data_IF_319429723411
#
_entry.id   IF_319429723411
#
_cell.length_a   1.000
_cell.length_b   1.000
_cell.length_c   1.000
_cell.angle_alpha   90.00
_cell.angle_beta   90.00
_cell.angle_gamma   90.00
#
_symmetry.space_group_name_H-M   'P 1'
#
loop_
_entity.id
_entity.type
_entity.pdbx_description
1 polymer ?
#
# COMPACT_ATOMS: atom_id res chain seq x y z
N UNK A 1 10.29 32.98 48.03
CA UNK A 1 9.61 32.37 46.90
C UNK A 1 9.95 33.18 46.11
N UNK A 2 11.49 32.52 44.82
CA UNK A 2 11.83 34.10 43.56
C UNK A 2 10.70 33.44 42.26
N UNK A 3 10.28 34.40 41.92
CA UNK A 3 9.67 34.55 40.74
C UNK A 3 10.94 34.46 39.17
N UNK A 4 11.19 33.25 39.02
CA UNK A 4 11.90 33.68 37.80
C UNK A 4 11.02 34.06 36.29
N UNK A 5 11.64 35.47 35.89
CA UNK A 5 10.86 35.89 34.90
C UNK A 5 11.94 35.04 33.43
N UNK A 6 10.81 34.47 33.17
CA UNK A 6 11.38 34.10 31.76
C UNK A 6 11.27 35.10 30.76
N UNK A 7 12.15 35.56 29.86
CA UNK A 7 12.50 36.60 28.86
C UNK A 7 11.82 35.99 27.49
N UNK A 8 10.34 35.97 27.09
CA UNK A 8 10.09 36.06 26.07
C UNK A 8 11.12 36.44 24.89
N UNK A 9 11.76 35.52 24.14
CA UNK A 9 12.79 36.14 22.99
C UNK A 9 11.88 36.00 21.85
N UNK A 10 11.51 36.96 21.26
CA UNK A 10 10.47 36.81 19.93
C UNK A 10 11.48 37.07 19.04
N UNK A 11 12.13 35.82 18.77
CA UNK A 11 12.48 36.12 17.30
C UNK A 11 11.57 35.97 16.38
N UNK A 12 12.00 36.98 15.59
CA UNK A 12 10.82 37.77 14.45
C UNK A 12 11.63 36.85 13.15
N UNK A 13 11.70 35.90 13.27
CA UNK A 13 11.82 35.43 11.41
C UNK A 13 11.40 36.10 10.67
N UNK A 14 11.93 36.91 9.89
CA UNK A 14 11.23 37.22 8.55
C UNK A 14 10.80 36.59 7.37
N UNK A 15 9.90 35.81 7.63
CA UNK A 15 9.75 35.18 6.43
C UNK A 15 9.69 35.95 5.01
N UNK A 16 10.48 36.26 4.73
CA UNK A 16 10.40 36.56 2.97
C UNK A 16 9.35 35.75 2.24
N UNK A 17 8.52 36.35 1.66
CA UNK A 17 7.71 35.43 0.90
C UNK A 17 8.98 35.26 -0.35
N UNK A 18 8.24 33.88 -0.25
CA UNK A 18 9.01 33.40 -1.33
C UNK A 18 7.96 32.99 -2.39
N UNK A 19 8.38 33.77 -3.10
CA UNK A 19 7.53 34.07 -4.32
C UNK A 19 7.46 32.79 -4.79
N UNK A 20 6.37 32.27 -5.04
CA UNK A 20 6.30 30.88 -6.01
C UNK A 20 7.17 30.75 -7.04
N UNK A 21 8.01 30.38 -7.10
CA UNK A 21 9.22 30.61 -8.26
C UNK A 21 8.73 29.74 -9.34
N UNK A 22 8.43 30.36 -10.44
CA UNK A 22 8.15 29.58 -11.60
C UNK A 22 9.02 28.69 -11.54
N UNK A 23 8.06 27.39 -11.80
CA UNK A 23 9.03 26.15 -11.59
C UNK A 23 9.04 25.79 -13.03
N UNK A 24 10.82 26.23 -13.22
CA UNK A 24 11.29 26.20 -14.40
C UNK A 24 11.58 25.08 -15.09
N UNK A 25 10.46 25.06 -16.19
CA UNK A 25 10.42 24.10 -17.25
C UNK A 25 11.44 23.57 -18.24
N UNK A 26 12.04 22.54 -17.55
CA UNK A 26 13.33 21.93 -18.00
C UNK A 26 12.34 21.25 -18.99
N UNK A 27 12.69 21.08 -20.32
CA UNK A 27 12.25 20.02 -21.39
C UNK A 27 12.54 18.86 -21.09
N UNK A 28 12.23 18.07 -19.78
CA UNK A 28 12.41 16.49 -20.18
C UNK A 28 11.06 16.24 -20.68
N UNK A 29 10.96 14.92 -21.01
CA UNK A 29 10.04 14.21 -21.64
C UNK A 29 8.78 14.08 -20.15
N UNK A 30 7.64 14.63 -19.98
CA UNK A 30 6.98 14.65 -19.61
C UNK A 30 5.77 13.03 -19.54
N UNK A 31 6.58 12.42 -18.39
CA UNK A 31 5.84 11.05 -18.46
C UNK A 31 4.69 11.24 -17.53
N UNK A 32 3.44 11.36 -18.17
CA UNK A 32 1.58 11.36 -17.19
C UNK A 32 1.36 9.78 -16.59
N UNK A 33 1.60 10.02 -15.60
CA UNK A 33 0.79 8.84 -15.14
C UNK A 33 -0.78 9.43 -14.60
N UNK A 34 -1.40 8.66 -14.94
CA UNK A 34 -2.73 8.84 -14.55
C UNK A 34 -3.53 7.25 -14.29
N UNK A 35 -3.96 7.14 -12.89
CA UNK A 35 -5.13 6.25 -12.60
C UNK A 35 -6.40 6.91 -12.38
N UNK A 36 -7.53 6.34 -12.21
CA UNK A 36 -9.07 6.72 -12.11
C UNK A 36 -9.69 5.58 -11.18
N UNK A 37 -9.28 4.72 -11.24
CA UNK A 37 -9.58 3.22 -10.68
C UNK A 37 -11.25 2.69 -11.11
N UNK A 38 -11.58 3.06 -12.25
CA UNK A 38 -13.22 3.15 -12.82
C UNK A 38 -13.30 1.99 -13.42
N UNK A 39 -12.07 1.30 -14.03
CA UNK A 39 -12.00 0.07 -14.41
C UNK A 39 -12.12 -1.26 -13.19
N UNK A 40 -11.86 -0.87 -12.13
CA UNK A 40 -11.99 -1.58 -10.82
C UNK A 40 -10.82 -2.39 -11.37
N UNK A 41 -9.63 -1.59 -11.59
CA UNK A 41 -8.23 -2.46 -11.78
C UNK A 41 -6.93 -1.15 -10.95
N UNK A 42 -6.64 -1.58 -10.04
CA UNK A 42 -5.52 -0.85 -10.22
C UNK A 42 -3.92 -1.33 -10.99
N UNK A 43 -3.77 -2.53 -11.18
CA UNK A 43 -3.11 -3.28 -12.04
C UNK A 43 -2.98 -2.61 -13.09
N UNK A 44 -1.66 -2.75 -13.87
CA UNK A 44 -0.07 -3.19 -13.31
C UNK A 44 0.35 -1.71 -12.94
N UNK A 45 -0.50 -0.80 -12.43
CA UNK A 45 0.13 0.17 -11.83
C UNK A 45 1.27 0.55 -10.64
N UNK A 46 0.21 -0.49 -9.93
CA UNK A 46 0.12 -0.19 -8.38
C UNK A 46 0.68 -1.95 -7.40
N UNK A 47 0.87 -2.11 -6.18
CA UNK A 47 1.25 -2.98 -5.88
C UNK A 47 0.24 -2.94 -4.71
N UNK A 48 -0.73 -3.92 -4.33
CA UNK A 48 -1.34 -4.46 -2.68
C UNK A 48 -0.36 -4.35 -1.25
N UNK A 49 -0.60 -3.74 -0.65
CA UNK A 49 -0.18 -3.80 0.46
C UNK A 49 -1.07 -3.91 1.64
N UNK A 50 -1.26 -4.95 2.61
CA UNK A 50 -2.05 -5.82 3.72
C UNK A 50 -1.32 -6.06 4.95
N UNK A 51 -1.64 -5.07 6.19
CA UNK A 51 -0.88 -5.42 7.08
C UNK A 51 -1.34 -6.93 8.22
N UNK A 52 -2.77 -7.12 7.74
CA UNK A 52 -3.78 -8.24 8.01
C UNK A 52 -4.90 -8.69 6.76
N UNK A 53 -4.49 -9.43 5.68
CA UNK A 53 -5.50 -9.50 4.45
C UNK A 53 -6.56 -10.18 5.31
N UNK A 54 -6.65 -11.54 6.01
CA UNK A 54 -8.37 -11.82 6.38
C UNK A 54 -9.03 -10.66 7.20
N UNK A 55 -8.61 -9.87 7.88
CA UNK A 55 -9.07 -8.81 8.55
C UNK A 55 -9.17 -7.23 8.25
N UNK A 56 -8.58 -7.02 7.22
CA UNK A 56 -8.27 -5.79 6.25
C UNK A 56 -8.23 -6.22 4.50
N UNK A 57 -9.37 -5.37 4.27
CA UNK A 57 -8.94 -6.07 2.88
C UNK A 57 -9.64 -4.99 1.79
N UNK A 58 -8.59 -5.19 0.49
CA UNK A 58 -8.59 -3.99 -0.51
C UNK A 58 -9.56 -4.30 -1.62
N UNK A 59 -10.85 -3.84 -1.65
CA UNK A 59 -11.65 -4.03 -2.88
C UNK A 59 -11.89 -3.43 -4.19
N UNK A 60 -11.32 -3.59 -5.35
CA UNK A 60 -11.76 -2.41 -6.27
C UNK A 60 -12.81 -2.10 -6.96
N UNK A 61 -13.53 -1.95 -6.74
CA UNK A 61 -15.10 -1.45 -7.56
C UNK A 61 -15.81 -0.40 -7.90
N UNK A 62 -14.97 0.28 -9.22
CA UNK A 62 -14.96 1.52 -9.82
C UNK A 62 -14.35 3.12 -8.07
N UNK A 63 -13.63 2.20 -7.71
CA UNK A 63 -12.38 3.20 -6.74
C UNK A 63 -11.87 1.51 -5.99
N UNK A 64 -10.95 2.35 -4.75
CA UNK A 64 -10.24 1.40 -3.90
C UNK A 64 -11.22 1.79 -2.37
N UNK A 65 -11.66 0.26 -2.39
CA UNK A 65 -12.28 -0.10 -0.73
C UNK A 65 -11.67 -0.43 -0.16
N UNK A 66 -12.29 -0.41 1.12
CA UNK A 66 -11.22 -1.10 2.11
C UNK A 66 -12.75 -1.83 2.85
N UNK A 67 -12.74 -3.27 3.29
CA UNK A 67 -13.49 -3.68 4.12
C UNK A 67 -12.31 -4.55 5.36
N UNK A 68 -12.87 -3.67 6.54
CA UNK A 68 -12.87 -4.58 8.03
C UNK A 68 -13.41 -5.41 8.19
N UNK A 69 -13.18 -6.47 8.70
CA UNK A 69 -14.22 -7.70 9.33
C UNK A 69 -13.97 -7.17 10.78
N UNK A 70 -14.77 -6.71 11.43
CA UNK A 70 -15.25 -6.29 12.87
C UNK A 70 -13.98 -7.27 14.11
N UNK A 71 -13.20 -6.64 14.87
CA UNK A 71 -13.18 -6.77 16.34
C UNK A 71 -11.68 -6.41 16.07
N UNK A 72 -11.62 -5.11 16.85
CA UNK A 72 -10.58 -4.35 17.16
C UNK A 72 -9.06 -5.25 17.57
N UNK A 73 -7.99 -5.02 16.24
CA UNK A 73 -6.70 -4.91 16.45
C UNK A 73 -5.91 -3.57 16.54
N UNK A 74 -5.10 -3.79 16.98
CA UNK A 74 -4.18 -2.52 17.23
C UNK A 74 -3.87 -1.89 15.64
N UNK A 75 -3.71 -0.80 15.16
CA UNK A 75 -3.75 -0.13 13.94
C UNK A 75 -3.49 -1.08 12.55
N UNK A 76 -4.44 -1.71 11.82
CA UNK A 76 -4.41 -1.82 10.54
C UNK A 76 -4.40 -1.16 9.83
N UNK A 77 -3.58 -1.21 8.64
CA UNK A 77 -3.86 -0.28 7.53
C UNK A 77 -3.40 -1.41 5.98
N UNK A 78 -4.45 -1.11 4.75
CA UNK A 78 -4.17 -1.53 4.02
C UNK A 78 -3.89 -0.16 2.76
N UNK A 79 -3.38 -0.78 1.78
CA UNK A 79 -2.87 0.60 0.71
C UNK A 79 -2.15 -0.40 -0.97
N UNK A 80 -1.78 0.39 -1.46
CA UNK A 80 -0.82 0.48 -2.93
C UNK A 80 0.32 1.47 -2.72
N UNK A 81 1.24 0.85 -3.19
CA UNK A 81 2.44 1.48 -3.94
C UNK A 81 2.40 1.39 -5.14
N UNK A 82 3.14 2.47 -5.82
CA UNK A 82 3.30 2.82 -7.07
C UNK A 82 4.73 1.38 -7.97
N UNK A 83 3.90 0.64 -8.38
CA UNK A 83 4.45 -0.57 -9.13
C UNK A 83 5.35 -0.52 -10.33
N UNK A 84 6.96 -0.83 -10.42
CA UNK A 84 7.73 -0.47 -11.35
C UNK A 84 8.09 0.67 -11.78
N UNK A 85 7.39 1.88 -11.09
CA UNK A 85 7.63 3.35 -11.25
C UNK A 85 7.56 4.33 -9.89
N UNK A 86 7.84 5.63 -10.13
CA UNK A 86 8.37 6.56 -9.04
C UNK A 86 8.82 7.80 -9.60
N UNK A 87 8.84 8.76 -8.89
CA UNK A 87 9.41 10.21 -9.10
C UNK A 87 10.52 10.69 -8.70
N UNK A 88 11.48 11.12 -10.11
CA UNK A 88 12.84 11.26 -9.91
C UNK A 88 13.00 12.59 -9.17
N UNK A 89 13.32 12.44 -7.62
CA UNK A 89 13.35 13.89 -6.73
C UNK A 89 14.19 14.67 -7.00
N UNK A 90 14.83 14.65 -8.27
CA UNK A 90 16.32 15.69 -8.81
C UNK A 90 15.19 16.43 -10.01
N UNK A 91 14.04 16.18 -9.91
CA UNK A 91 13.62 17.33 -10.82
C UNK A 91 11.83 17.56 -10.09
N UNK A 92 11.74 18.81 -10.67
CA UNK A 92 10.32 19.19 -10.03
C UNK A 92 9.32 18.63 -10.82
N UNK A 93 8.58 18.09 -9.92
CA UNK A 93 7.05 17.79 -9.80
C UNK A 93 6.01 18.12 -9.48
N UNK A 94 4.93 17.68 -9.98
CA UNK A 94 3.50 18.16 -9.63
C UNK A 94 2.52 16.94 -9.51
N UNK A 95 1.80 16.61 -8.72
CA UNK A 95 1.19 15.43 -8.32
C UNK A 95 -0.45 15.71 -7.88
N UNK A 96 -1.40 15.11 -8.27
CA UNK A 96 -2.88 15.02 -8.01
C UNK A 96 -3.47 14.11 -7.61
N UNK A 97 -4.04 14.28 -6.04
CA UNK A 97 -4.83 13.06 -6.13
C UNK A 97 -5.97 13.57 -5.54
N UNK A 98 -7.21 12.67 -6.18
CA UNK A 98 -8.83 13.09 -5.43
C UNK A 98 -9.51 12.05 -4.97
N UNK A 99 -9.69 11.97 -3.87
CA UNK A 99 -10.33 11.43 -2.85
C UNK A 99 -11.76 11.92 -2.86
N UNK A 100 -12.69 10.84 -2.39
CA UNK A 100 -13.69 11.13 -1.83
C UNK A 100 -14.19 10.57 -0.58
N UNK A 101 -14.61 10.90 0.86
CA UNK A 101 -14.59 10.62 1.81
C UNK A 101 -15.92 11.12 2.57
N UNK A 102 -17.00 10.06 2.49
CA UNK A 102 -17.95 10.18 3.13
C UNK A 102 -18.56 9.53 3.86
N UNK A 103 -18.14 9.67 4.89
CA UNK A 103 -18.33 8.76 6.54
C UNK A 103 -19.52 9.33 7.74
N UNK A 104 -20.31 8.57 7.23
CA UNK A 104 -20.99 9.43 9.09
C UNK A 104 -19.87 9.33 10.21
N UNK A 105 -20.30 10.30 11.31
CA UNK A 105 -19.39 10.20 12.56
C UNK A 105 -19.99 9.16 13.21
N UNK A 106 -19.11 8.67 13.91
CA UNK A 106 -19.08 7.81 14.72
C UNK A 106 -18.26 7.62 16.03
N UNK A 107 -18.65 6.59 17.24
CA UNK A 107 -18.12 7.25 18.59
C UNK A 107 -17.02 6.52 19.18
N UNK A 108 -16.17 6.03 18.36
CA UNK A 108 -15.19 5.10 18.82
C UNK A 108 -14.20 4.73 17.83
N UNK A 109 -12.73 4.65 18.17
CA UNK A 109 -11.64 4.61 17.03
C UNK A 109 -11.44 5.58 16.03
N UNK A 110 -10.49 5.18 15.43
CA UNK A 110 -10.04 6.48 13.80
C UNK A 110 -10.54 5.57 12.45
N UNK A 111 -10.50 6.43 11.14
CA UNK A 111 -10.55 6.08 9.81
C UNK A 111 -10.15 7.12 9.25
N UNK A 112 -9.18 6.72 8.22
CA UNK A 112 -8.74 7.49 7.13
C UNK A 112 -8.50 6.88 5.93
N UNK A 113 -8.22 7.82 5.17
CA UNK A 113 -7.28 7.37 4.26
C UNK A 113 -5.56 8.12 4.06
N UNK A 114 -5.04 7.50 3.79
CA UNK A 114 -3.56 8.09 3.50
C UNK A 114 -2.98 7.66 2.00
N UNK A 115 -2.30 8.80 1.84
CA UNK A 115 -1.46 9.11 0.42
C UNK A 115 -0.31 9.71 0.78
N UNK A 116 1.18 9.25 0.56
CA UNK A 116 2.20 9.72 0.58
C UNK A 116 3.04 9.84 -0.56
N UNK A 117 4.46 10.30 -0.36
CA UNK A 117 5.22 10.41 -0.95
C UNK A 117 6.73 9.21 -0.14
N UNK A 118 7.43 7.96 -0.65
CA UNK A 118 7.69 7.47 -0.12
C UNK A 118 8.96 6.45 -0.77
N UNK A 119 10.19 6.77 -0.30
CA UNK A 119 11.55 6.30 -0.76
C UNK A 119 11.78 4.91 -0.63
N UNK A 120 11.56 4.65 1.10
CA UNK A 120 12.28 3.15 2.17
C UNK A 120 10.76 2.64 2.75
N UNK A 121 10.76 1.65 2.51
CA UNK A 121 9.36 0.93 3.32
C UNK A 121 10.10 -0.68 3.76
N UNK A 122 10.06 -0.88 5.38
CA UNK A 122 10.69 -1.90 5.86
C UNK A 122 9.95 -2.86 5.00
N UNK A 123 10.53 -3.76 5.09
CA UNK A 123 9.98 -5.58 3.98
C UNK A 123 9.32 -6.39 5.12
N UNK A 124 9.63 -6.06 6.32
CA UNK A 124 9.35 -7.14 7.01
C UNK A 124 8.30 -6.41 8.29
N UNK A 125 8.34 -5.13 8.55
CA UNK A 125 7.46 -4.39 9.00
C UNK A 125 6.45 -4.02 8.36
N UNK A 126 6.65 -3.59 7.48
CA UNK A 126 5.89 -2.60 6.26
C UNK A 126 5.24 -0.76 6.61
N UNK A 127 6.70 -1.04 7.50
CA UNK A 127 7.02 0.69 8.44
C UNK A 127 7.37 0.88 7.13
N UNK A 128 6.98 2.77 7.14
CA UNK A 128 7.77 3.57 6.53
C UNK A 128 8.84 4.13 7.13
N UNK A 129 9.95 4.21 6.05
CA UNK A 129 11.18 4.61 7.41
C UNK A 129 11.73 5.90 6.36
N UNK A 130 11.44 6.26 5.49
CA UNK A 130 11.71 7.78 4.51
C UNK A 130 10.68 8.06 4.02
N UNK A 131 9.46 8.43 4.49
CA UNK A 131 8.33 8.89 3.84
C UNK A 131 7.81 9.95 4.09
N UNK A 132 6.72 10.67 3.70
CA UNK A 132 6.00 11.79 4.26
C UNK A 132 4.21 11.50 3.69
N UNK A 133 3.71 11.17 4.58
CA UNK A 133 2.39 10.34 4.46
C UNK A 133 1.57 11.60 5.04
N UNK A 134 0.51 11.99 4.29
CA UNK A 134 -1.00 12.37 4.49
C UNK A 134 -2.01 11.96 4.53
N UNK A 135 -2.80 11.73 5.96
CA UNK A 135 -3.89 11.51 6.13
C UNK A 135 -5.37 12.34 6.03
N UNK A 136 -6.65 11.65 5.69
CA UNK A 136 -7.51 12.43 5.43
C UNK A 136 -8.80 11.48 6.15
N UNK A 137 -9.31 11.47 7.65
CA UNK A 137 -9.84 11.10 8.41
C UNK A 137 -11.27 11.96 8.71
N UNK A 138 -11.90 11.32 9.90
CA UNK A 138 -12.45 11.73 10.45
C UNK A 138 -12.30 11.38 12.11
N UNK A 139 -12.42 12.64 13.60
CA UNK A 139 -12.47 11.51 14.56
C UNK A 139 -13.49 11.10 15.17
N UNK A 140 -13.60 11.06 16.41
CA UNK A 140 -14.99 10.66 17.09
C UNK A 140 -16.05 11.17 17.48
N UNK A 141 -15.36 12.66 17.28
CA UNK A 141 -16.58 14.02 17.38
C UNK A 141 -17.11 14.59 15.87
N UNK A 142 -16.53 13.66 15.15
CA UNK A 142 -17.35 13.90 13.52
C UNK A 142 -16.40 15.18 12.81
N UNK A 143 -15.61 15.70 13.66
CA UNK A 143 -14.59 16.27 13.31
C UNK A 143 -13.56 15.72 12.16
N UNK A 144 -13.63 16.66 10.85
CA UNK A 144 -12.45 15.93 9.84
C UNK A 144 -11.29 16.22 10.74
N UNK A 145 -10.28 14.59 10.86
CA UNK A 145 -8.91 14.86 10.81
C UNK A 145 -8.34 14.85 10.20
N UNK A 146 -7.53 16.13 9.62
CA UNK A 146 -6.87 16.59 8.70
C UNK A 146 -5.22 16.25 9.03
N UNK A 147 -4.86 15.75 8.12
CA UNK A 147 -3.16 15.56 7.22
C UNK A 147 -2.37 15.89 8.62
N UNK A 148 -2.44 14.33 9.33
CA UNK A 148 -0.82 14.01 9.60
C UNK A 148 0.42 13.96 9.03
N UNK A 149 1.51 14.31 9.30
CA UNK A 149 2.72 14.98 8.37
C UNK A 149 3.39 13.27 9.20
N UNK A 150 3.59 11.84 8.68
CA UNK A 150 4.35 11.37 9.37
C UNK A 150 5.55 11.16 8.46
N UNK A 151 6.44 11.50 9.08
CA UNK A 151 8.35 11.54 8.53
C UNK A 151 8.66 10.71 9.38
N UNK A 152 8.67 9.39 8.93
CA UNK A 152 8.95 8.06 9.59
C UNK A 152 10.78 7.94 9.81
N UNK A 153 11.31 8.78 9.81
CA UNK A 153 13.27 8.95 9.97
C UNK A 153 13.81 9.40 11.44
N UNK A 154 15.13 8.68 11.14
CA UNK A 154 15.20 8.65 12.79
C UNK A 154 15.55 10.20 13.23
N UNK A 155 14.79 11.12 13.15
CA UNK A 155 14.91 12.41 13.56
C UNK A 155 13.72 12.34 14.53
N UNK A 156 13.80 12.56 15.64
CA UNK A 156 12.43 13.05 16.89
C UNK A 156 10.92 12.83 16.15
N UNK A 157 10.75 12.07 17.05
CA UNK A 157 9.08 12.79 16.97
C UNK A 157 8.81 13.93 17.40
N UNK A 158 8.68 14.65 16.10
CA UNK A 158 8.35 16.09 15.67
C UNK A 158 6.84 15.79 15.01
N UNK A 159 5.61 14.90 15.99
CA UNK A 159 4.40 15.11 16.04
C UNK A 159 4.20 16.90 15.82
N UNK A 160 4.66 17.21 14.69
CA UNK A 160 3.71 18.71 14.14
C UNK A 160 2.17 18.10 13.77
N UNK A 161 1.60 17.64 15.07
CA UNK A 161 0.23 18.38 15.00
C UNK A 161 0.27 19.94 14.44
N UNK A 162 0.20 20.02 13.27
CA UNK A 162 -0.11 20.79 12.27
C UNK A 162 -1.85 20.52 11.76
N UNK A 163 -2.46 20.17 12.82
CA UNK A 163 -4.18 21.32 12.36
C UNK A 163 -3.46 22.29 11.83
N UNK A 164 -3.10 21.73 10.64
CA UNK A 164 -3.34 23.03 9.31
C UNK A 164 -5.28 22.41 9.45
N UNK A 165 -5.89 23.65 9.81
CA UNK A 165 -7.29 23.80 9.79
C UNK A 165 -6.88 24.61 8.29
N UNK A 166 -6.51 23.84 7.43
CA UNK A 166 -6.88 24.00 5.55
C UNK A 166 -8.61 24.56 5.92
N UNK A 167 -8.95 25.39 6.79
CA UNK A 167 -9.71 25.73 7.19
C UNK A 167 -11.46 25.24 7.44
N UNK A 168 -11.60 24.12 8.11
CA UNK A 168 -12.62 23.27 7.54
C UNK A 168 -13.32 23.17 6.71
N UNK A 169 -12.12 22.54 5.71
CA UNK A 169 -12.78 22.91 4.12
C UNK A 169 -13.81 22.73 3.87
N UNK A 170 -14.40 24.05 3.82
CA UNK A 170 -15.90 23.98 3.27
C UNK A 170 -15.61 23.78 1.53
N UNK A 171 -15.77 22.22 1.66
CA UNK A 171 -15.68 20.88 0.63
C UNK A 171 -17.40 21.18 1.07
N UNK A 172 -18.52 21.45 0.33
CA UNK A 172 -19.62 21.11 0.38
C UNK A 172 -20.00 19.92 -0.48
N UNK A 173 -19.01 19.46 -1.24
CA UNK A 173 -18.77 18.34 -1.86
C UNK A 173 -17.60 17.11 -1.21
N UNK A 174 -18.17 15.83 -0.85
CA UNK A 174 -17.78 14.90 -0.28
C UNK A 174 -16.54 14.26 -0.67
N UNK A 175 -15.83 15.35 -1.99
CA UNK A 175 -14.10 15.13 -2.48
C UNK A 175 -13.66 16.14 -2.39
N UNK A 176 -12.40 15.60 -1.78
CA UNK A 176 -11.11 16.29 -1.59
C UNK A 176 -10.27 16.29 -2.19
N UNK A 177 -9.32 17.12 -2.67
CA UNK A 177 -8.52 17.58 -3.76
C UNK A 177 -6.97 18.21 -3.27
N UNK A 178 -5.92 16.96 -3.30
CA UNK A 178 -4.54 17.32 -3.05
C UNK A 178 -3.64 17.26 -3.65
N UNK A 179 -3.09 19.04 -3.90
CA UNK A 179 -1.88 18.65 -4.92
C UNK A 179 -0.37 18.80 -4.33
N UNK A 180 0.20 18.10 -4.79
CA UNK A 180 1.79 18.00 -4.25
C UNK A 180 2.99 18.78 -5.09
N UNK A 181 3.37 19.52 -4.77
CA UNK A 181 4.47 20.64 -5.68
C UNK A 181 5.90 20.40 -4.99
N UNK A 182 6.58 19.55 -5.87
CA UNK A 182 8.22 19.89 -5.61
C UNK A 182 8.83 20.61 -6.51
N UNK A 183 9.87 21.36 -5.50
CA UNK A 183 10.63 21.66 -5.86
C UNK A 183 12.14 20.95 -6.00
N UNK A 184 13.12 20.42 -6.89
CA UNK A 184 13.84 20.02 -6.42
C UNK A 184 15.20 20.80 -6.34
N UNK A 185 15.34 22.37 -6.15
CA UNK A 185 16.34 22.75 -6.24
C UNK A 185 16.35 23.64 -4.93
N UNK A 186 15.40 23.54 -4.46
CA UNK A 186 15.19 24.10 -2.63
C UNK A 186 14.54 22.34 -2.09
N UNK A 187 14.83 21.97 -2.47
CA UNK A 187 14.37 20.50 -1.85
C UNK A 187 13.13 20.50 -1.01
N UNK A 188 11.92 21.40 -1.29
CA UNK A 188 10.55 21.67 -0.93
C UNK A 188 9.52 21.05 -1.27
N UNK A 189 8.44 20.67 -0.55
CA UNK A 189 7.36 19.76 -1.05
C UNK A 189 6.60 20.59 -0.72
N UNK A 190 5.56 21.36 -1.26
CA UNK A 190 4.17 22.13 -1.50
C UNK A 190 2.94 21.62 -1.41
N UNK A 191 2.29 21.14 -0.50
CA UNK A 191 1.20 20.56 -0.20
C UNK A 191 -0.07 22.01 -0.16
N UNK A 192 -1.22 21.28 -1.17
CA UNK A 192 -2.64 22.19 -0.87
C UNK A 192 -3.65 21.88 -1.36
N UNK A 193 -4.57 22.43 -1.62
CA UNK A 193 -6.25 22.05 -2.17
C UNK A 193 -6.44 22.49 -3.32
N UNK A 194 -5.40 23.57 -3.58
CA UNK A 194 -5.25 23.90 -5.21
C UNK A 194 -3.85 23.86 -5.72
N UNK A 195 -3.58 23.62 -7.12
CA UNK A 195 -2.48 23.93 -8.14
C UNK A 195 -1.99 25.42 -7.63
N UNK A 196 -0.75 25.50 -7.11
CA UNK A 196 0.19 26.37 -6.52
C UNK A 196 -0.39 27.61 -5.71
N UNK A 197 -0.63 26.83 -4.75
CA UNK A 197 -1.81 27.28 -3.32
C UNK A 197 -0.40 28.10 -2.60
N UNK A 198 -0.41 29.23 -2.60
CA UNK A 198 0.47 30.37 -1.82
C UNK A 198 0.26 30.53 -0.73
N UNK A 199 -1.10 29.55 0.01
CA UNK A 199 -1.03 29.32 1.55
C UNK A 199 -1.09 27.21 1.63
N UNK A 200 -0.14 27.20 0.37
CA UNK A 200 0.31 25.83 0.58
C UNK A 200 1.36 25.36 1.96
N UNK A 201 0.83 24.17 2.48
CA UNK A 201 2.21 23.77 3.80
C UNK A 201 3.17 23.17 3.13
N UNK A 202 4.15 23.75 3.34
CA UNK A 202 5.65 23.61 3.22
C UNK A 202 6.64 22.73 3.69
N UNK A 203 6.92 21.75 2.88
CA UNK A 203 7.71 20.89 3.88
C UNK A 203 9.33 20.93 3.21
N UNK A 204 10.27 21.28 4.16
CA UNK A 204 11.70 21.30 3.42
C UNK A 204 12.25 19.61 3.89
N UNK A 205 12.70 19.34 2.68
CA UNK A 205 13.09 17.78 3.20
C UNK A 205 14.30 17.41 2.40
N UNK A 206 15.42 18.37 3.04
CA UNK A 206 16.96 18.09 3.19
C UNK A 206 17.64 16.52 3.02
N UNK A 207 17.09 15.79 4.19
CA UNK A 207 17.78 14.35 4.07
C UNK A 207 17.06 13.49 2.87
N UNK A 208 16.14 14.23 1.90
CA UNK A 208 15.61 13.11 0.79
C UNK A 208 17.01 12.79 -0.13
N UNK A 209 16.77 11.04 -0.11
CA UNK A 209 17.64 10.23 -0.94
C UNK A 209 17.87 10.55 -2.14
N UNK A 210 18.26 12.04 -3.34
CA UNK A 210 18.28 12.18 -4.45
C UNK A 210 18.23 10.82 -5.42
N UNK A 211 19.60 10.07 -5.30
CA UNK A 211 19.51 8.71 -5.92
C UNK A 211 18.23 7.77 -5.82
N UNK A 212 17.05 7.70 -4.98
CA UNK A 212 16.47 6.68 -4.52
C UNK A 212 15.04 7.74 -5.65
N UNK A 213 14.39 6.75 -6.59
CA UNK A 213 13.17 7.33 -7.04
C UNK A 213 12.09 7.45 -5.78
N UNK A 214 11.28 8.69 -5.78
CA UNK A 214 9.77 8.60 -4.93
C UNK A 214 8.81 8.32 -5.12
N UNK A 215 8.39 6.71 -4.97
CA UNK A 215 7.11 6.29 -4.99
C UNK A 215 6.30 6.85 -3.88
N UNK A 216 4.72 6.46 -4.97
CA UNK A 216 3.59 6.94 -4.08
C UNK A 216 2.97 5.81 -3.44
N UNK A 217 2.50 6.28 -2.12
CA UNK A 217 1.71 5.10 -1.30
C UNK A 217 0.11 5.71 -1.24
N UNK A 218 -1.38 4.61 -1.00
CA UNK A 218 -2.23 5.26 -1.17
C UNK A 218 -2.69 4.16 -0.12
N UNK A 219 -3.22 4.33 0.77
CA UNK A 219 -3.96 3.48 1.86
C UNK A 219 -5.14 4.05 2.56
N UNK A 220 -5.49 3.01 3.50
CA UNK A 220 -6.66 3.44 4.50
C UNK A 220 -6.17 2.83 5.92
N UNK A 221 -6.30 3.09 6.93
CA UNK A 221 -6.32 2.95 8.46
C UNK A 221 -7.60 3.04 8.88
N UNK A 222 -7.97 1.87 9.73
CA UNK A 222 -8.48 1.66 11.02
C UNK A 222 -7.92 1.40 12.47
N UNK A 223 -8.20 2.14 12.97
CA UNK A 223 -8.28 2.58 15.05
C UNK A 223 -9.15 2.21 15.69
N UNK A 224 -8.50 1.32 16.59
CA UNK A 224 -9.81 1.27 17.89
C UNK A 224 -10.51 0.56 17.33
N UNK A 225 -12.35 0.76 17.83
CA UNK A 225 -13.80 0.23 17.18
C UNK A 225 -13.86 0.86 16.39
N UNK A 226 -13.24 1.63 15.04
CA UNK A 226 -14.18 2.17 13.98
C UNK A 226 -14.95 1.45 13.39
N UNK A 227 -15.61 2.09 12.76
CA UNK A 227 -16.84 1.59 11.60
C UNK A 227 -15.95 1.29 10.42
N UNK A 228 -16.09 -0.11 10.08
CA UNK A 228 -15.86 -0.27 8.37
C UNK A 228 -16.23 0.52 7.78
N UNK A 229 -14.93 0.78 6.72
CA UNK A 229 -15.52 1.36 5.63
C UNK A 229 -16.24 0.83 4.52
N UNK A 230 -17.60 1.36 4.70
CA UNK A 230 -18.42 0.99 3.51
C UNK A 230 -18.54 1.17 2.05
N UNK A 231 -18.68 0.35 1.59
CA UNK A 231 -18.38 0.15 -0.11
C UNK A 231 -19.05 2.08 -0.37
N UNK A 232 -18.44 2.09 -1.40
CA UNK A 232 -18.46 3.96 -1.85
C UNK A 232 -18.57 5.19 -1.08
N UNK A 233 -18.65 5.03 0.23
CA UNK A 233 -18.16 6.08 1.12
C UNK A 233 -17.04 6.58 0.96
N UNK A 234 -15.96 5.58 1.15
CA UNK A 234 -14.78 6.49 1.23
C UNK A 234 -13.60 5.61 0.19
N UNK A 235 -12.75 6.29 -0.85
CA UNK A 235 -12.01 5.83 -1.81
C UNK A 235 -11.52 6.71 -2.71
N UNK A 236 -10.20 6.84 -3.33
CA UNK A 236 -9.39 7.07 -3.74
C UNK A 236 -10.09 7.14 -5.26
N UNK A 237 -10.30 8.56 -6.26
CA UNK A 237 -10.99 9.00 -7.36
C UNK A 237 -9.97 8.75 -8.11
N UNK A 238 -9.04 9.62 -8.06
CA UNK A 238 -8.05 10.15 -9.42
C UNK A 238 -6.39 10.20 -8.59
N UNK A 239 -5.53 9.63 -9.44
CA UNK A 239 -4.11 10.11 -9.22
C UNK A 239 -3.86 10.71 -10.36
N UNK A 240 -3.25 11.48 -10.87
CA UNK A 240 -2.64 12.36 -11.30
C UNK A 240 -0.91 12.54 -11.63
N UNK A 241 0.28 12.52 -12.20
CA UNK A 241 1.20 12.93 -12.37
C UNK A 241 0.97 13.77 -13.39
N UNK A 242 0.92 15.41 -13.38
CA UNK A 242 0.30 16.48 -14.17
C UNK A 242 1.95 17.37 -14.74
N UNK A 243 3.18 17.02 -14.06
CA UNK A 243 4.09 17.35 -14.06
C UNK A 243 5.11 16.47 -13.53
N UNK A 244 6.50 16.23 -14.29
CA UNK A 244 7.47 15.27 -13.68
C UNK A 244 8.37 14.30 -14.14
N UNK A 245 9.35 14.00 -14.24
CA UNK A 245 10.06 12.71 -15.12
C UNK A 245 9.72 11.59 -14.09
N UNK A 246 9.50 10.45 -14.67
CA UNK A 246 8.74 8.78 -14.24
C UNK A 246 9.77 8.25 -14.51
N UNK A 247 10.50 7.77 -13.45
CA UNK A 247 11.63 6.71 -13.47
C UNK A 247 11.31 5.41 -13.15
N UNK A 248 11.83 4.45 -13.41
CA UNK A 248 11.66 2.61 -12.88
C UNK A 248 11.66 3.32 -11.48
N UNK A 249 11.03 2.95 -10.34
CA UNK A 249 10.94 2.50 -9.25
C UNK A 249 10.99 1.53 -9.19
N UNK A 250 12.12 0.20 -8.59
CA UNK A 250 11.75 -0.77 -8.23
C UNK A 250 11.94 -0.18 -6.78
N UNK A 251 10.33 -0.93 -6.03
CA UNK A 251 10.12 -0.93 -4.74
C UNK A 251 11.26 -2.20 -4.43
N UNK A 252 12.02 -1.85 -3.23
CA UNK A 252 12.60 -2.81 -2.79
C UNK A 252 11.35 -2.59 -1.76
N UNK A 253 10.26 -2.78 -1.77
CA UNK A 253 9.21 -4.13 -1.18
C UNK A 253 10.06 -4.63 -1.78
N UNK A 254 10.54 -5.85 -0.73
CA UNK A 254 10.48 -7.46 -1.14
C UNK A 254 9.19 -7.69 -1.56
N UNK A 255 9.57 -8.48 -2.35
CA UNK A 255 8.26 -9.57 -2.79
C UNK A 255 7.91 -10.13 -1.47
N UNK A 256 6.55 -9.56 -1.24
CA UNK A 256 6.09 -9.58 0.34
C UNK A 256 6.44 -10.94 0.54
N UNK A 257 7.47 -11.26 1.29
CA UNK A 257 8.61 -12.74 1.59
C UNK A 257 7.33 -13.36 2.54
N UNK A 258 6.30 -14.15 2.30
CA UNK A 258 5.25 -14.69 2.31
C UNK A 258 6.11 -15.80 2.93
N UNK A 259 7.43 -16.33 3.12
CA UNK A 259 8.03 -17.83 3.37
C UNK A 259 7.82 -18.30 1.92
N UNK A 260 8.38 -19.24 2.04
CA UNK A 260 8.84 -20.45 1.16
C UNK A 260 7.39 -20.89 0.17
N UNK A 261 5.96 -20.18 0.68
CA UNK A 261 4.80 -21.04 0.00
C UNK A 261 4.47 -19.91 -0.96
N UNK A 262 4.86 -18.77 -1.10
CA UNK A 262 4.88 -17.85 -2.05
C UNK A 262 5.98 -18.04 -3.47
N UNK A 263 5.46 -19.30 -3.95
CA UNK A 263 6.71 -20.09 -4.67
C UNK A 263 6.54 -19.47 -6.48
N UNK A 264 5.90 -18.41 -6.54
CA UNK A 264 6.19 -17.67 -8.00
C UNK A 264 6.73 -16.27 -7.66
N UNK A 265 6.90 -15.94 -6.48
CA UNK A 265 7.22 -14.66 -5.92
C UNK A 265 6.71 -13.42 -6.40
N UNK A 266 5.27 -13.78 -6.72
CA UNK A 266 4.48 -12.55 -6.78
C UNK A 266 3.76 -11.96 -5.86
N UNK A 267 4.03 -12.05 -4.41
CA UNK A 267 3.15 -11.09 -3.09
C UNK A 267 2.41 -12.06 -2.92
N UNK A 268 1.71 -12.94 -3.85
CA UNK A 268 0.63 -13.85 -2.97
C UNK A 268 0.60 -14.63 -2.24
N UNK A 269 -0.24 -16.01 -1.71
CA UNK A 269 0.20 -17.29 -1.54
C UNK A 269 -1.52 -17.48 -2.45
N UNK A 270 -1.18 -18.00 -3.47
CA UNK A 270 -2.88 -18.35 -4.44
C UNK A 270 -2.70 -19.67 -5.38
N UNK A 271 -3.59 -19.89 -6.37
CA UNK A 271 -3.74 -21.12 -7.25
C UNK A 271 -2.64 -21.10 -8.25
N UNK A 272 -1.46 -19.72 -8.61
CA UNK A 272 -0.57 -19.79 -9.59
C UNK A 272 0.18 -20.34 -8.55
N UNK A 273 0.64 -20.29 -7.43
CA UNK A 273 1.94 -20.83 -6.84
C UNK A 273 1.46 -22.24 -6.30
N UNK A 274 0.41 -23.05 -6.49
CA UNK A 274 0.00 -24.85 -6.57
C UNK A 274 0.33 -24.71 -7.99
N UNK A 275 0.39 -24.03 -8.84
CA UNK A 275 0.27 -24.15 -10.66
C UNK A 275 1.67 -24.18 -10.52
N UNK A 276 2.35 -23.22 -10.28
CA UNK A 276 3.91 -23.38 -10.61
C UNK A 276 4.87 -24.79 -9.62
N UNK A 277 4.25 -24.62 -8.36
CA UNK A 277 4.90 -25.80 -7.91
C UNK A 277 4.89 -27.10 -8.10
N UNK A 278 3.28 -27.23 -8.90
CA UNK A 278 2.90 -28.80 -9.42
C UNK A 278 3.66 -29.11 -10.63
N UNK A 279 4.17 -28.01 -11.73
CA UNK A 279 4.95 -27.97 -12.85
C UNK A 279 6.65 -28.70 -11.97
N UNK A 280 6.76 -28.42 -10.79
CA UNK A 280 8.34 -28.87 -10.26
C UNK A 280 8.03 -30.35 -9.78
N UNK A 281 6.30 -30.98 -9.85
CA UNK A 281 6.36 -32.05 -8.67
C UNK A 281 7.16 -33.58 -9.23
N UNK A 282 7.92 -34.04 -7.76
CA UNK A 282 8.53 -35.25 -8.37
C UNK A 282 10.25 -34.75 -8.87
N UNK A 283 10.55 -33.42 -8.62
CA UNK A 283 12.12 -33.08 -8.98
C UNK A 283 12.86 -33.12 -8.06
N UNK A 284 14.01 -33.66 -7.89
CA UNK A 284 14.79 -34.09 -6.95
C UNK A 284 15.81 -32.82 -7.08
N UNK A 285 16.01 -32.35 -5.63
CA UNK A 285 16.62 -30.98 -5.63
C UNK A 285 17.95 -31.10 -4.82
N UNK A 286 19.03 -30.97 -5.72
CA UNK A 286 20.39 -30.82 -4.95
C UNK A 286 21.02 -29.93 -4.38
N UNK A 287 19.92 -29.04 -3.31
CA UNK A 287 20.67 -28.13 -3.08
C UNK A 287 19.43 -26.78 -2.75
N UNK A 288 19.68 -25.84 -2.28
CA UNK A 288 18.44 -25.06 -1.98
C UNK A 288 17.49 -24.57 -3.55
N UNK A 289 16.41 -25.20 -2.96
CA UNK A 289 15.41 -24.99 -4.07
C UNK A 289 14.00 -24.68 -4.30
N UNK A 290 13.81 -23.60 -4.40
CA UNK A 290 12.53 -22.85 -4.31
C UNK A 290 11.36 -23.64 -4.05
N UNK A 291 11.11 -24.74 -4.76
CA UNK A 291 10.04 -25.31 -4.56
C UNK A 291 10.12 -26.64 -3.37
N UNK A 292 11.02 -26.51 -3.16
CA UNK A 292 11.06 -27.94 -2.06
C UNK A 292 11.01 -27.00 -0.75
N UNK A 293 10.09 -26.55 -0.53
CA UNK A 293 9.59 -25.68 0.72
C UNK A 293 9.89 -26.71 2.75
N UNK A 294 9.65 -28.02 2.38
CA UNK A 294 9.75 -28.54 3.58
C UNK A 294 11.03 -28.69 3.60
N UNK A 295 12.00 -28.85 2.26
CA UNK A 295 13.64 -28.86 2.83
C UNK A 295 14.03 -30.66 2.44
N UNK A 296 12.98 -31.74 2.41
CA UNK A 296 13.18 -32.92 1.99
C UNK A 296 14.13 -33.70 0.80
N UNK A 297 14.86 -32.49 0.11
CA UNK A 297 15.04 -32.85 -0.78
C UNK A 297 15.10 -33.09 -2.36
N UNK A 298 12.97 -33.22 -2.38
CA UNK A 298 12.23 -33.42 -3.43
C UNK A 298 10.83 -32.85 -3.21
N UNK A 299 10.78 -31.98 -4.39
CA UNK A 299 9.24 -31.44 -4.62
C UNK A 299 8.12 -32.04 -4.87
N UNK A 300 7.53 -32.28 -4.04
CA UNK A 300 6.56 -33.10 -3.33
C UNK A 300 5.08 -32.65 -2.87
N UNK A 301 4.95 -33.89 -2.13
CA UNK A 301 3.30 -33.43 -1.23
C UNK A 301 3.46 -32.58 -0.07
N UNK A 302 4.60 -32.68 0.43
CA UNK A 302 5.23 -32.31 1.88
C UNK A 302 4.59 -30.63 1.06
N UNK A 303 5.59 -30.34 0.11
CA UNK A 303 5.97 -28.64 0.00
C UNK A 303 4.16 -28.31 -0.64
N UNK A 304 3.46 -29.44 -1.59
CA UNK A 304 2.03 -28.95 -1.64
C UNK A 304 0.93 -28.66 -0.51
N UNK A 305 1.64 -29.75 0.38
CA UNK A 305 0.57 -29.09 1.77
C UNK A 305 1.09 -28.04 2.41
N UNK A 306 2.45 -27.48 2.39
CA UNK A 306 2.58 -26.17 2.87
C UNK A 306 1.88 -24.97 2.54
N UNK A 307 1.96 -25.02 0.90
CA UNK A 307 1.52 -23.89 0.07
C UNK A 307 -0.29 -23.95 0.33
N UNK A 308 -0.57 -24.89 0.59
CA UNK A 308 -2.52 -25.28 0.69
C UNK A 308 -2.14 -25.04 2.14
N UNK A 309 -1.69 -25.02 3.09
CA UNK A 309 -2.15 -24.83 4.66
C UNK A 309 -2.09 -23.33 4.59
N UNK A 310 -1.27 -22.67 3.59
CA UNK A 310 -1.47 -21.17 3.55
C UNK A 310 -2.48 -20.18 2.15
N UNK A 311 -2.87 -21.75 1.58
CA UNK A 311 -4.08 -21.23 0.54
C UNK A 311 -5.16 -20.77 1.36
N UNK A 312 -5.08 -19.67 2.17
CA UNK A 312 -6.37 -19.21 2.34
C UNK A 312 -6.29 -17.97 3.35
N UNK A 313 -5.22 -17.42 3.04
CA UNK A 313 -4.86 -15.67 3.41
C UNK A 313 -5.32 -14.81 2.29
N UNK A 314 -5.71 -15.09 0.81
CA UNK A 314 -6.22 -14.20 0.11
C UNK A 314 -7.92 -14.73 -0.05
N UNK A 315 -8.74 -13.21 0.21
CA UNK A 315 -10.07 -12.96 -0.35
C UNK A 315 -10.59 -14.32 -1.47
N UNK A 316 -11.38 -14.69 -1.10
CA UNK A 316 -12.27 -15.11 -2.26
C UNK A 316 -12.29 -16.99 -2.27
N UNK A 317 -12.84 -17.76 -1.06
CA UNK A 317 -12.39 -19.07 -1.00
C UNK A 317 -13.42 -19.52 -1.89
N UNK A 318 -12.86 -20.77 -3.05
CA UNK A 318 -13.53 -21.38 -4.15
C UNK A 318 -13.71 -22.45 -2.94
N UNK A 319 -15.20 -23.05 -2.94
CA UNK A 319 -15.85 -24.29 -2.18
C UNK A 319 -15.38 -25.36 -2.42
N UNK A 320 -15.20 -26.01 -1.57
CA UNK A 320 -14.06 -27.50 -1.67
C UNK A 320 -14.90 -28.43 -2.95
N UNK A 321 -16.01 -28.12 -3.43
CA UNK A 321 -16.05 -28.31 -4.89
C UNK A 321 -15.76 -27.63 -5.67
N UNK A 322 -15.52 -26.39 -6.02
CA UNK A 322 -14.61 -25.81 -6.67
C UNK A 322 -13.15 -26.19 -7.05
N UNK A 323 -12.55 -26.41 -5.35
CA UNK A 323 -10.69 -26.85 -5.62
C UNK A 323 -10.82 -29.00 -6.18
N UNK A 324 -11.95 -29.54 -5.66
CA UNK A 324 -12.10 -30.54 -6.27
C UNK A 324 -12.34 -30.68 -7.37
N UNK A 325 -12.59 -29.44 -8.58
CA UNK A 325 -12.68 -29.52 -9.68
C UNK A 325 -11.54 -29.22 -10.54
N UNK A 326 -11.30 -28.06 -9.64
CA UNK A 326 -9.49 -27.34 -10.39
C UNK A 326 -8.78 -28.22 -10.10
N UNK A 327 -8.42 -29.30 -9.34
CA UNK A 327 -7.78 -30.78 -8.97
C UNK A 327 -7.63 -31.80 -10.32
N UNK A 328 -9.04 -31.57 -10.24
CA UNK A 328 -9.46 -33.08 -11.42
C UNK A 328 -9.10 -32.40 -12.90
N UNK A 329 -9.36 -31.15 -13.07
CA UNK A 329 -8.76 -30.49 -14.81
C UNK A 329 -7.53 -30.65 -14.28
N UNK A 330 -6.80 -30.41 -13.82
CA UNK A 330 -5.04 -30.56 -13.43
C UNK A 330 -4.66 -31.82 -13.10
N UNK A 331 -5.14 -32.72 -12.82
CA UNK A 331 -4.71 -34.26 -13.36
C UNK A 331 -5.25 -34.69 -14.54
N UNK A 332 -6.05 -34.09 -15.10
CA UNK A 332 -6.53 -34.50 -16.75
C UNK A 332 -5.44 -34.04 -17.38
N UNK A 333 -4.69 -32.70 -17.34
CA UNK A 333 -4.04 -32.06 -18.17
C UNK A 333 -2.29 -32.02 -17.94
N UNK A 334 -1.96 -32.22 -16.64
CA UNK A 334 -0.44 -32.99 -16.54
C UNK A 334 -0.26 -33.78 -17.13
N UNK A 335 -1.45 -34.82 -17.42
CA UNK A 335 -1.22 -36.50 -17.66
C UNK A 335 -0.68 -37.01 -16.49
N UNK A 336 -0.61 -36.84 -15.05
CA UNK A 336 -0.54 -37.39 -14.32
C UNK A 336 -0.90 -38.60 -14.11
N UNK A 337 -2.28 -38.90 -14.65
CA UNK A 337 -2.70 -39.88 -15.03
C UNK A 337 -1.62 -41.32 -15.19
N UNK A 338 -0.52 -41.14 -15.95
CA UNK A 338 -0.14 -42.28 -16.58
C UNK A 338 1.21 -42.30 -16.01
N UNK A 339 1.82 -41.62 -14.76
CA UNK A 339 3.17 -42.35 -14.22
C UNK A 339 2.98 -42.83 -12.75
N UNK A 340 1.62 -42.98 -12.41
CA UNK A 340 1.57 -43.48 -10.87
C UNK A 340 0.88 -44.24 -10.73
N UNK A 341 0.79 -45.61 -9.92
CA UNK A 341 0.10 -46.57 -9.78
C UNK A 341 -1.47 -46.20 -9.37
N UNK A 342 -2.16 -47.44 -9.25
CA UNK A 342 -3.59 -47.13 -8.92
C UNK A 342 -3.64 -46.87 -7.72
N UNK A 343 -2.37 -47.67 -6.77
CA UNK A 343 -2.46 -47.47 -5.15
C UNK A 343 -2.25 -46.20 -4.76
N UNK A 344 -1.22 -45.51 -5.07
CA UNK A 344 -0.74 -44.23 -4.94
C UNK A 344 -1.44 -43.47 -5.58
N UNK A 345 -2.55 -43.07 -6.13
CA UNK A 345 -3.55 -42.35 -6.58
C UNK A 345 -4.81 -42.43 -5.63
N UNK A 346 -5.00 -43.81 -5.10
CA UNK A 346 -6.26 -43.87 -4.33
C UNK A 346 -5.53 -43.41 -2.46
N UNK A 347 -4.01 -43.64 -2.31
CA UNK A 347 -3.60 -42.69 -0.73
C UNK A 347 -3.21 -41.66 -1.04
N UNK A 348 -2.80 -40.79 -2.09
CA UNK A 348 -2.85 -39.55 -2.10
C UNK A 348 -3.92 -38.69 -1.45
N UNK A 349 -5.33 -39.36 -2.45
CA UNK A 349 -6.62 -38.71 -2.14
C UNK A 349 -7.09 -39.28 -1.35
N UNK A 350 -6.69 -40.31 -0.40
CA UNK A 350 -7.56 -40.45 1.01
C UNK A 350 -6.49 -39.63 2.45
N UNK A 351 -4.93 -39.56 1.74
CA UNK A 351 -4.58 -38.52 2.64
C UNK A 351 -5.47 -37.17 2.50
N UNK A 352 -5.73 -36.95 1.40
CA UNK A 352 -6.27 -35.85 1.06
C UNK A 352 -7.52 -35.10 1.97
N UNK A 353 -8.14 -36.23 1.66
CA UNK A 353 -9.21 -35.99 2.16
C UNK A 353 -9.58 -36.31 3.72
N UNK A 354 -8.64 -37.05 4.48
CA UNK A 354 -8.50 -37.06 5.84
C UNK A 354 -7.87 -36.30 6.47
N UNK A 355 -7.54 -35.15 5.72
CA UNK A 355 -6.62 -33.69 6.38
C UNK A 355 -8.08 -32.85 5.98
N UNK A 356 -9.48 -33.04 5.72
CA UNK A 356 -10.50 -32.15 6.25
C UNK A 356 -11.63 -32.06 7.98
#
# INVERSE_FOLDING_TARGET
MKKRVIGKVVMSVTLGAIAAGAMGSAAGAISKVSESFKDGSAQPLWITVQSDPPNMQITEQKGMYFTEQAAAMDSLFAGYFSNKWGLDPTQDFALRIQVRFDMAPFTEGEVGLDFGLVQTVDAVSLELTDALVYSIGRNIDGTFAGYELYDAGVLDDIDYDVEADIGEPAFPSKIVKAYFLWNAASKTLIVGDRYGDPDGDQHFLPDLDTAKPIMLYLGAYSEGNAPAIQTGSVYFKQVKVDQGVIVGASPVLPVLDLGPNDVNDDGAIDVCDVADLLVHFGEACTGACTYDIDADDVVGAGDLLMVLEDLGYAPGTATAKEWKKAMKGLYKETGLKKQRTGEQKKQDMETLLDLQ
#
